data_IF_110676067139
#
_entry.id   IF_110676067139
#
_cell.length_a   1.000
_cell.length_b   1.000
_cell.length_c   1.000
_cell.angle_alpha   90.00
_cell.angle_beta   90.00
_cell.angle_gamma   90.00
#
_symmetry.space_group_name_H-M   'P 1'
#
loop_
_entity.id
_entity.type
_entity.pdbx_description
1 polymer ?
#
# COMPACT_ATOMS: atom_id res chain seq x y z
N UNK A 1 21.44 17.03 -2.90
CA UNK A 1 19.88 16.37 -2.22
C UNK A 1 19.99 14.94 -2.31
N UNK A 2 19.93 14.63 -1.38
CA UNK A 2 19.76 13.06 -1.34
C UNK A 2 18.17 12.88 -1.60
N UNK A 3 17.70 11.24 -1.99
CA UNK A 3 16.03 10.89 -2.83
C UNK A 3 16.71 9.42 -1.94
N UNK A 4 15.34 9.33 -1.32
CA UNK A 4 15.39 8.25 -0.29
C UNK A 4 13.61 7.43 -0.72
N UNK A 5 14.30 5.69 -0.96
CA UNK A 5 12.69 5.44 -1.51
C UNK A 5 12.61 4.48 0.21
N UNK A 6 11.79 3.81 0.01
CA UNK A 6 11.02 2.28 1.09
C UNK A 6 10.17 1.75 0.21
N UNK A 7 11.14 0.53 0.47
CA UNK A 7 10.73 -0.65 -0.63
C UNK A 7 9.70 -1.97 0.54
N UNK A 8 9.05 -1.95 0.80
CA UNK A 8 8.33 -3.21 1.65
C UNK A 8 7.10 -3.98 1.20
N UNK A 9 7.60 -4.82 0.39
CA UNK A 9 6.54 -5.30 -0.80
C UNK A 9 5.80 -6.97 0.24
N UNK A 10 6.33 -7.27 0.78
CA UNK A 10 5.97 -8.42 1.86
C UNK A 10 5.62 -8.62 3.31
N UNK A 11 4.88 -7.90 4.15
CA UNK A 11 5.01 -8.15 5.86
C UNK A 11 3.45 -8.71 6.09
N UNK A 12 3.49 -8.86 7.55
CA UNK A 12 2.14 -9.34 8.15
C UNK A 12 1.07 -8.59 8.43
N UNK A 13 1.78 -7.18 9.23
CA UNK A 13 0.34 -6.45 9.30
C UNK A 13 1.45 -5.26 10.20
N UNK A 14 0.75 -3.92 9.80
CA UNK A 14 1.05 -2.38 10.71
C UNK A 14 1.37 -2.77 12.04
N UNK A 15 0.35 -3.48 12.42
CA UNK A 15 0.14 -4.09 14.06
C UNK A 15 1.59 -4.52 14.91
N UNK A 16 2.24 -5.41 13.82
CA UNK A 16 3.38 -5.83 14.37
C UNK A 16 4.48 -4.95 14.17
N UNK A 17 4.51 -4.33 13.33
CA UNK A 17 5.38 -2.75 13.20
C UNK A 17 5.31 -1.81 14.62
N UNK A 18 3.98 -1.78 14.86
CA UNK A 18 4.01 -1.07 15.59
C UNK A 18 4.08 -1.44 17.13
N UNK A 19 3.81 -2.97 17.55
CA UNK A 19 4.53 -3.77 18.56
C UNK A 19 6.30 -3.88 18.50
N UNK A 20 6.64 -3.38 17.36
CA UNK A 20 7.99 -3.71 17.37
C UNK A 20 8.69 -2.34 17.40
N UNK A 21 8.06 -1.21 18.01
CA UNK A 21 8.43 0.10 18.43
C UNK A 21 8.87 0.92 17.20
N UNK A 22 8.46 0.41 16.01
CA UNK A 22 8.32 1.25 14.60
C UNK A 22 7.11 1.51 13.60
N UNK A 23 6.77 2.54 13.70
CA UNK A 23 5.43 3.14 12.87
C UNK A 23 5.65 3.60 11.42
N UNK A 24 5.26 2.93 10.98
CA UNK A 24 5.04 2.98 9.67
C UNK A 24 5.11 4.62 8.78
N UNK A 25 4.50 5.22 9.54
CA UNK A 25 4.26 6.76 9.31
C UNK A 25 5.26 7.37 9.57
N UNK A 26 6.26 7.38 10.11
CA UNK A 26 7.36 7.42 10.71
C UNK A 26 8.61 7.40 9.80
N UNK A 27 8.61 5.92 9.17
CA UNK A 27 9.31 5.70 7.57
C UNK A 27 8.91 6.36 6.46
N UNK A 28 7.96 6.60 6.15
CA UNK A 28 7.41 7.11 4.92
C UNK A 28 7.59 8.69 4.97
N UNK A 29 7.48 9.54 6.76
CA UNK A 29 7.44 10.89 6.34
C UNK A 29 9.06 10.78 6.09
N UNK A 30 10.30 9.95 6.38
CA UNK A 30 11.78 10.31 5.74
C UNK A 30 12.00 9.76 4.49
N UNK A 31 11.45 9.71 3.61
CA UNK A 31 11.21 8.80 2.38
C UNK A 31 11.04 10.23 1.52
N UNK A 32 11.16 10.17 -0.04
CA UNK A 32 10.54 10.81 -0.88
C UNK A 32 9.54 9.60 -1.56
N UNK A 33 9.49 8.36 -1.32
CA UNK A 33 8.59 7.64 -1.99
C UNK A 33 8.54 6.50 -1.00
N UNK A 34 7.77 5.75 -1.23
CA UNK A 34 6.94 4.45 -0.12
C UNK A 34 6.57 3.86 -0.97
N UNK A 35 7.08 2.40 -1.31
CA UNK A 35 6.90 1.08 -1.81
C UNK A 35 6.10 -0.09 -1.06
N UNK A 36 4.79 -0.10 -1.02
CA UNK A 36 4.32 -0.80 -0.01
C UNK A 36 3.19 -2.29 -0.25
N UNK A 37 3.29 -3.00 0.77
CA UNK A 37 2.72 -4.39 0.11
C UNK A 37 1.24 -4.39 -0.30
N UNK A 38 1.00 -4.48 -1.32
CA UNK A 38 -0.69 -4.08 -1.77
C UNK A 38 -0.91 -6.03 -2.45
N UNK A 39 -0.38 -6.58 -1.83
CA UNK A 39 -0.46 -8.25 -1.96
C UNK A 39 -2.32 -8.32 -2.37
N UNK A 40 -3.40 -8.21 -1.66
CA UNK A 40 -4.50 -8.00 -1.36
C UNK A 40 -5.20 -7.08 -1.36
N UNK A 41 -6.45 -6.21 -1.86
CA UNK A 41 -7.07 -5.59 -2.17
C UNK A 41 -7.97 -4.84 -0.77
N UNK A 42 -8.60 -6.08 -0.32
CA UNK A 42 -9.78 -6.12 0.32
C UNK A 42 -10.38 -7.72 1.06
N UNK A 43 -10.85 -7.90 2.10
CA UNK A 43 -11.56 -9.15 2.77
C UNK A 43 -12.70 -9.87 1.81
N UNK A 44 -12.74 -10.55 1.06
CA UNK A 44 -13.14 -11.21 0.33
C UNK A 44 -13.03 -11.43 -1.30
N UNK A 45 -11.80 -10.70 -1.53
CA UNK A 45 -11.15 -10.58 -2.72
C UNK A 45 -10.80 -12.58 -3.41
N UNK A 46 -10.94 -13.41 -2.36
CA UNK A 46 -10.67 -14.72 -2.85
C UNK A 46 -11.85 -15.45 -2.57
N UNK A 47 -12.90 -15.80 -3.59
CA UNK A 47 -14.14 -16.30 -3.31
C UNK A 47 -14.03 -17.85 -2.51
N UNK A 48 -14.99 -17.58 -0.78
CA UNK A 48 -15.14 -19.00 -0.41
C UNK A 48 -13.46 -19.24 0.52
N UNK A 49 -13.09 -18.57 0.56
CA UNK A 49 -11.95 -18.34 1.92
C UNK A 49 -11.75 -17.54 2.91
N UNK A 50 -11.27 -17.86 3.92
CA UNK A 50 -11.45 -16.65 5.42
C UNK A 50 -10.08 -16.12 5.16
N UNK A 51 -10.31 -14.83 4.94
CA UNK A 51 -9.00 -13.78 4.64
C UNK A 51 -8.53 -13.38 5.76
N UNK A 52 -9.11 -13.12 7.30
CA UNK A 52 -8.53 -12.64 8.36
C UNK A 52 -7.26 -13.10 8.75
N UNK A 53 -6.83 -14.02 8.44
CA UNK A 53 -5.38 -14.52 8.85
C UNK A 53 -4.37 -14.79 8.07
N UNK A 54 -4.68 -13.76 6.70
CA UNK A 54 -3.48 -13.83 5.91
C UNK A 54 -2.77 -13.21 6.24
N UNK A 55 -0.91 -13.24 5.59
CA UNK A 55 -0.17 -12.68 6.33
C UNK A 55 0.35 -11.37 5.73
N UNK A 56 -0.57 -10.48 5.28
CA UNK A 56 -0.87 -8.94 4.22
C UNK A 56 -1.39 -7.99 4.77
N UNK A 57 -1.59 -6.68 5.21
CA UNK A 57 -2.36 -5.95 5.31
C UNK A 57 -3.18 -5.79 3.96
N UNK A 58 -4.45 -5.88 3.93
CA UNK A 58 -5.14 -5.20 2.99
C UNK A 58 -4.58 -4.21 2.47
N UNK A 59 -4.93 -3.57 0.94
CA UNK A 59 -4.95 -2.25 0.78
C UNK A 59 -5.97 -1.64 1.34
N UNK A 60 -6.79 -1.76 1.42
CA UNK A 60 -7.89 -0.93 2.13
C UNK A 60 -7.68 -0.66 3.37
N UNK A 61 -7.34 -1.36 4.43
CA UNK A 61 -6.79 -1.76 5.63
C UNK A 61 -5.92 -0.16 5.93
N UNK A 62 -4.59 -0.27 4.98
CA UNK A 62 -3.34 0.41 5.01
C UNK A 62 -3.84 1.66 4.55
N UNK A 63 -5.00 1.81 3.42
CA UNK A 63 -5.53 3.38 3.04
C UNK A 63 -6.05 3.90 4.76
N UNK A 64 -7.22 2.58 5.24
CA UNK A 64 -7.76 3.41 6.41
C UNK A 64 -6.81 3.75 7.76
N UNK A 65 -5.66 3.16 7.59
CA UNK A 65 -4.59 3.64 8.56
C UNK A 65 -3.97 5.02 8.30
N UNK A 66 -4.12 5.22 6.60
CA UNK A 66 -3.01 6.42 5.92
C UNK A 66 -4.33 7.63 6.17
N UNK A 67 -5.41 7.28 6.06
CA UNK A 67 -6.45 8.25 5.95
C UNK A 67 -6.03 9.60 6.46
N UNK A 68 -6.23 10.03 7.50
CA UNK A 68 -5.53 10.89 8.21
C UNK A 68 -4.02 11.65 7.83
N UNK A 69 -3.39 10.97 6.93
CA UNK A 69 -1.80 11.56 6.54
C UNK A 69 -2.37 13.27 5.60
N UNK A 70 -1.32 14.02 5.21
CA UNK A 70 -1.69 15.18 4.81
C UNK A 70 -1.04 14.46 2.92
N UNK A 71 -1.79 15.26 2.28
CA UNK A 71 -2.10 14.59 0.83
C UNK A 71 -0.63 13.97 0.28
N UNK A 72 -0.01 15.38 0.43
CA UNK A 72 2.04 15.04 0.51
C UNK A 72 2.42 13.90 0.74
N UNK A 73 2.17 13.45 2.09
CA UNK A 73 2.57 12.14 2.50
C UNK A 73 1.79 10.83 1.64
N UNK A 74 0.58 11.16 1.13
CA UNK A 74 0.05 9.69 1.02
C UNK A 74 0.35 9.80 -0.87
N UNK A 75 0.70 10.83 -1.36
CA UNK A 75 1.22 11.14 -2.56
C UNK A 75 2.64 10.33 -2.73
N UNK A 76 2.93 9.82 -1.86
CA UNK A 76 5.05 8.78 -1.73
C UNK A 76 4.19 7.55 -1.36
N UNK A 77 3.04 7.13 -1.42
CA UNK A 77 2.59 5.65 -0.97
C UNK A 77 2.08 5.10 -2.70
N UNK A 78 3.29 3.82 -2.71
CA UNK A 78 2.49 3.02 -4.06
C UNK A 78 2.28 1.77 -3.69
N UNK A 79 1.11 1.05 -3.87
CA UNK A 79 0.86 -0.42 -3.70
C UNK A 79 1.74 -1.07 -4.41
N UNK A 80 2.42 -2.00 -3.96
CA UNK A 80 3.17 -3.20 -5.14
C UNK A 80 3.08 -4.61 -4.77
N UNK A 81 3.18 -5.60 -5.59
CA UNK A 81 3.22 -6.99 -4.94
C UNK A 81 1.68 -7.74 -5.23
N UNK A 82 0.92 -7.09 -6.18
CA UNK A 82 -0.38 -7.19 -5.90
C UNK A 82 -0.55 -8.66 -7.03
N UNK A 83 -1.22 -9.73 -6.12
CA UNK A 83 -1.63 -11.04 -6.41
C UNK A 83 -2.68 -10.78 -7.67
N UNK A 84 -2.77 -12.25 -7.95
CA UNK A 84 -3.30 -11.78 -9.33
C UNK A 84 -5.24 -11.91 -8.87
N UNK A 85 -5.38 -12.22 -8.17
CA UNK A 85 -6.93 -11.89 -7.50
C UNK A 85 -7.08 -10.82 -7.47
N UNK A 86 -6.13 -10.02 -7.35
CA UNK A 86 -6.58 -8.15 -6.64
C UNK A 86 -7.19 -7.34 -7.83
N UNK A 87 -8.30 -7.09 -7.65
CA UNK A 87 -8.79 -6.01 -8.89
C UNK A 87 -8.48 -4.85 -8.99
N UNK A 88 -7.43 -4.52 -8.20
CA UNK A 88 -6.48 -3.21 -8.12
C UNK A 88 -5.49 -3.55 -9.34
N UNK A 89 -4.94 -4.53 -10.08
CA UNK A 89 -4.57 -4.78 -11.26
C UNK A 89 -4.93 -4.08 -12.82
N UNK A 90 -6.55 -4.31 -12.54
CA UNK A 90 -7.16 -3.43 -13.52
C UNK A 90 -7.35 -2.00 -13.30
N UNK A 91 -6.61 -1.44 -14.36
CA UNK A 91 -6.45 0.10 -14.08
C UNK A 91 -7.79 0.94 -14.43
N UNK A 92 -8.28 0.21 -15.05
CA UNK A 92 -9.93 1.47 -15.29
C UNK A 92 -10.88 0.31 -14.36
N UNK A 93 -10.77 -0.15 -12.95
CA UNK A 93 -11.61 -0.93 -12.30
C UNK A 93 -12.14 0.09 -10.86
N UNK A 94 -12.88 -0.62 -10.63
CA UNK A 94 -13.32 0.93 -9.03
C UNK A 94 -12.23 0.49 -8.50
N UNK A 95 -11.87 -0.56 -7.76
CA UNK A 95 -10.69 -0.63 -7.19
C UNK A 95 -8.98 0.19 -7.48
N UNK A 96 -9.17 0.70 -8.59
CA UNK A 96 -7.86 1.52 -8.64
C UNK A 96 -8.25 3.11 -8.34
N UNK A 97 -9.69 3.25 -8.92
CA UNK A 97 -10.06 4.36 -8.80
C UNK A 97 -10.36 4.68 -6.98
N UNK A 98 -10.72 3.70 -6.49
CA UNK A 98 -10.97 4.05 -5.13
C UNK A 98 -9.30 4.35 -4.58
N UNK A 99 -8.62 3.66 -5.15
CA UNK A 99 -7.17 3.59 -4.55
C UNK A 99 -6.85 5.32 -4.86
N UNK A 100 -6.88 5.31 -6.25
CA UNK A 100 -6.24 6.87 -6.68
C UNK A 100 -7.74 7.94 -6.16
N UNK A 101 -8.52 7.61 -5.81
CA UNK A 101 -9.37 8.68 -5.06
C UNK A 101 -9.15 8.98 -3.51
N UNK A 102 -8.36 8.32 -2.96
CA UNK A 102 -7.80 8.35 -1.75
C UNK A 102 -6.61 9.01 -1.45
N UNK A 103 -6.26 9.03 -2.68
CA UNK A 103 -4.80 10.06 -2.83
C UNK A 103 -3.49 9.28 -3.06
N UNK A 104 -3.73 7.57 -3.11
CA UNK A 104 -2.70 6.77 -3.34
C UNK A 104 -2.42 6.44 -4.80
N UNK A 105 -1.64 5.28 -4.78
CA UNK A 105 -1.16 4.68 -6.15
C UNK A 105 -0.63 3.42 -6.02
N UNK A 106 -1.01 2.80 -7.31
CA UNK A 106 -0.41 1.07 -7.74
C UNK A 106 0.86 1.88 -8.43
N UNK A 107 2.15 0.85 -8.04
CA UNK A 107 2.50 1.09 -8.87
C UNK A 107 3.04 0.51 -10.50
N UNK A 108 3.29 0.84 -11.49
CA UNK A 108 3.36 0.47 -12.57
C UNK A 108 4.86 -0.29 -12.78
N UNK A 109 4.72 -1.22 -13.92
CA UNK A 109 5.72 -1.96 -14.28
C UNK A 109 6.81 -1.00 -14.71
N UNK A 110 7.73 -0.73 -15.25
CA UNK A 110 8.57 -0.06 -15.62
C UNK A 110 8.43 1.71 -15.25
N UNK A 111 7.90 1.96 -14.59
CA UNK A 111 7.12 3.48 -14.06
C UNK A 111 8.82 3.86 -13.31
N UNK A 112 8.96 5.59 -13.90
CA UNK A 112 10.06 6.26 -13.36
C UNK A 112 9.16 7.25 -12.62
N UNK A 113 10.37 7.18 -11.46
CA UNK A 113 9.95 8.18 -10.43
C UNK A 113 10.55 9.56 -10.67
N UNK A 114 9.90 10.48 -10.40
CA UNK A 114 11.06 11.93 -10.09
C UNK A 114 11.70 12.43 -9.04
N UNK A 115 12.85 11.63 -8.63
CA UNK A 115 13.44 11.99 -7.28
C UNK A 115 14.60 12.73 -7.25
#
# INVERSE_FOLDING_TARGET
>A
PRRAVLFIPDIDSWHEWDAAGTAIEDEIARVDAAYLDGTFFADGEIPGRDMSGFPHPFIRTSMERFKELPPSEKAKIRFIHLNHTNPALNPRGEARREIEAAGFAVAEEGERLGL
#
